data_IF_129777565378
#
_entry.id   IF_129777565378
#
_cell.length_a   1.000
_cell.length_b   1.000
_cell.length_c   1.000
_cell.angle_alpha   90.00
_cell.angle_beta   90.00
_cell.angle_gamma   90.00
#
_symmetry.space_group_name_H-M   'P 1'
#
loop_
_entity.id
_entity.type
_entity.pdbx_description
1 polymer ?
#
# COMPACT_ATOMS: atom_id res chain seq x y z
N UNK A 1 -6.67 13.89 -1.20
CA UNK A 1 -6.96 13.69 0.61
C UNK A 1 -7.25 12.56 0.87
N UNK A 2 -8.27 12.11 0.61
CA UNK A 2 -9.36 11.44 0.59
C UNK A 2 -8.94 10.04 1.05
N UNK A 3 -8.10 9.46 -0.45
CA UNK A 3 -7.80 8.38 -0.95
C UNK A 3 -6.07 7.92 -0.09
N UNK A 4 -5.93 8.28 0.39
CA UNK A 4 -4.46 8.23 0.81
C UNK A 4 -4.02 7.22 1.99
N UNK A 5 -5.32 6.80 2.43
CA UNK A 5 -5.14 5.72 3.20
C UNK A 5 -5.50 4.21 2.78
N UNK A 6 -6.75 4.56 1.41
CA UNK A 6 -7.02 3.27 0.97
C UNK A 6 -5.53 3.05 -0.07
N UNK A 7 -4.93 3.80 -0.91
CA UNK A 7 -4.17 3.60 -1.38
C UNK A 7 -2.55 3.36 -1.02
N UNK A 8 -2.49 3.64 0.82
CA UNK A 8 -1.59 3.17 1.42
C UNK A 8 -1.61 1.13 1.59
N UNK A 9 -2.93 1.30 2.14
CA UNK A 9 -3.75 0.06 2.41
C UNK A 9 -3.06 -1.08 1.22
N UNK A 10 -3.63 -0.65 0.06
CA UNK A 10 -3.47 -1.62 -1.50
C UNK A 10 -2.17 -1.68 -2.00
N UNK A 11 -1.30 -0.58 -1.66
CA UNK A 11 0.31 -0.59 -1.60
C UNK A 11 0.95 -2.02 -0.82
N UNK A 12 0.80 -1.78 0.31
CA UNK A 12 1.19 -2.64 1.43
C UNK A 12 0.54 -4.05 0.98
N UNK A 13 -0.62 -4.08 0.58
CA UNK A 13 -1.23 -5.79 0.15
C UNK A 13 -0.38 -5.95 -0.99
N UNK A 14 -0.08 -5.07 -2.10
CA UNK A 14 0.56 -5.44 -3.04
C UNK A 14 2.25 -5.83 -2.78
N UNK A 15 2.75 -5.21 -2.20
CA UNK A 15 4.28 -5.32 -1.51
C UNK A 15 4.43 -6.69 -0.58
N UNK A 16 3.05 -6.85 -0.24
CA UNK A 16 3.01 -8.20 1.22
C UNK A 16 2.57 -9.64 -0.32
N UNK A 17 2.08 -9.13 -1.63
CA UNK A 17 1.80 -10.86 -2.39
C UNK A 17 3.10 -10.37 -2.99
N UNK A 18 3.81 -9.75 -3.82
CA UNK A 18 5.16 -9.72 -4.23
C UNK A 18 5.71 -10.24 -3.64
N UNK A 19 6.18 -9.82 -1.81
CA UNK A 19 6.81 -10.95 -1.10
C UNK A 19 6.80 -12.48 -1.00
N UNK A 20 5.47 -12.32 -0.89
CA UNK A 20 4.88 -13.92 0.28
C UNK A 20 5.29 -15.10 -1.31
N UNK A 21 4.54 -14.07 -2.62
CA UNK A 21 4.12 -15.67 -3.73
C UNK A 21 4.96 -15.04 -4.89
N UNK A 22 6.10 -14.16 -5.08
CA UNK A 22 6.91 -13.45 -6.05
C UNK A 22 5.56 -12.92 -7.22
N UNK A 23 4.85 -12.45 -6.74
CA UNK A 23 3.42 -12.17 -8.32
C UNK A 23 2.91 -10.79 -7.27
N UNK A 24 2.50 -9.69 -8.23
CA UNK A 24 1.75 -8.71 -7.79
C UNK A 24 -0.08 -9.06 -7.73
N UNK A 25 -0.51 -8.97 -6.91
CA UNK A 25 -2.17 -8.64 -5.95
C UNK A 25 -2.51 -8.90 -7.23
N UNK A 26 -3.06 -10.29 -7.50
CA UNK A 26 -4.42 -10.46 -8.86
C UNK A 26 -5.21 -9.47 -8.76
N UNK A 27 -5.88 -9.35 -9.37
CA UNK A 27 -6.99 -7.93 -10.08
C UNK A 27 -7.74 -8.28 -8.52
N UNK A 28 -8.74 -10.02 -8.65
CA UNK A 28 -10.19 -9.97 -8.13
C UNK A 28 -9.37 -10.22 -6.75
N UNK A 29 -8.30 -10.60 -6.00
CA UNK A 29 -7.76 -9.91 -4.57
C UNK A 29 -7.75 -8.77 -4.40
N UNK A 30 -7.31 -7.97 -5.09
CA UNK A 30 -7.04 -6.21 -5.49
C UNK A 30 -8.96 -5.79 -5.22
N UNK A 31 -9.41 -6.41 -5.80
CA UNK A 31 -11.39 -5.43 -5.63
C UNK A 31 -11.88 -6.49 -4.47
N UNK A 32 -11.25 -7.12 -3.91
CA UNK A 32 -11.65 -8.23 -2.96
C UNK A 32 -11.66 -7.13 -1.23
N UNK A 33 -10.43 -6.96 -1.10
CA UNK A 33 -9.39 -5.69 -0.14
C UNK A 33 -9.85 -4.60 -0.44
N UNK A 34 -10.47 -3.63 -1.53
CA UNK A 34 -10.59 -2.77 -1.83
C UNK A 34 -12.22 -2.42 -1.45
N UNK A 35 -13.06 -3.73 -1.90
CA UNK A 35 -14.49 -3.09 -1.26
C UNK A 35 -14.65 -3.53 0.08
N UNK A 36 -13.42 -4.20 1.13
CA UNK A 36 -13.98 -4.87 2.07
C UNK A 36 -13.47 -3.35 3.39
N UNK A 37 -12.32 -2.49 2.88
CA UNK A 37 -11.53 -1.24 3.32
C UNK A 37 -12.26 -0.42 2.89
N UNK A 38 -13.05 -0.31 2.31
CA UNK A 38 -14.33 0.78 1.40
C UNK A 38 -15.60 0.66 2.62
N UNK A 39 -15.87 -0.24 2.56
CA UNK A 39 -17.22 -1.16 3.45
C UNK A 39 -16.77 -0.23 4.91
N UNK A 40 -15.45 -1.24 5.30
CA UNK A 40 -15.71 -1.00 6.90
C UNK A 40 -15.19 0.30 7.21
N UNK A 41 -14.66 1.58 6.44
CA UNK A 41 -14.35 2.68 6.88
C UNK A 41 -15.49 3.36 6.21
N UNK A 42 -17.01 2.91 6.13
CA UNK A 42 -17.83 3.82 5.20
C UNK A 42 -17.54 4.92 4.44
N UNK A 43 -16.59 4.48 3.46
CA UNK A 43 -16.00 5.82 2.79
C UNK A 43 -16.72 5.32 1.60
N UNK A 44 -17.24 7.23 0.75
CA UNK A 44 -17.84 7.13 -0.68
C UNK A 44 -16.62 6.97 -1.71
N UNK A 45 -16.71 6.02 -2.57
CA UNK A 45 -15.43 5.85 -3.64
C UNK A 45 -16.38 5.23 -4.61
N UNK A 46 -16.65 6.05 -5.49
CA UNK A 46 -17.25 5.78 -7.06
C UNK A 46 -16.33 4.78 -7.52
N UNK A 47 -17.04 4.03 -8.84
CA UNK A 47 -16.39 2.85 -9.54
C UNK A 47 -15.24 3.16 -10.02
N UNK A 48 -14.72 4.83 -10.77
CA UNK A 48 -13.93 5.71 -11.46
C UNK A 48 -12.85 5.28 -11.13
N UNK A 49 -12.91 6.49 -9.06
CA UNK A 49 -12.21 5.90 -7.92
C UNK A 49 -11.61 4.44 -7.86
N UNK A 50 -12.21 3.79 -8.04
CA UNK A 50 -12.02 2.40 -7.77
C UNK A 50 -10.24 1.71 -8.28
N UNK A 51 -11.01 1.62 -9.87
CA UNK A 51 -9.99 1.36 -10.84
C UNK A 51 -9.14 2.19 -10.56
N UNK A 52 -8.85 3.61 -10.61
CA UNK A 52 -7.97 4.27 -10.97
C UNK A 52 -7.01 4.22 -9.35
N UNK A 53 -7.94 3.68 -8.31
CA UNK A 53 -6.78 3.05 -6.87
C UNK A 53 -5.96 1.95 -7.23
N UNK A 54 -6.90 0.93 -7.97
CA UNK A 54 -6.66 -0.38 -7.97
C UNK A 54 -5.04 -0.38 -8.98
N UNK A 55 -5.32 0.61 -10.13
CA UNK A 55 -3.63 0.85 -11.29
C UNK A 55 -2.79 1.50 -10.65
N UNK A 56 -3.37 2.86 -9.61
CA UNK A 56 -1.58 3.76 -8.86
C UNK A 56 -1.76 2.70 -7.68
N UNK A 57 -2.00 2.04 -7.11
CA UNK A 57 -1.12 0.68 -6.23
C UNK A 57 -0.18 0.28 -6.60
N UNK A 58 -1.00 -0.35 -7.91
CA UNK A 58 0.14 -1.06 -8.22
C UNK A 58 1.43 -0.80 -8.77
N UNK A 59 1.31 0.72 -9.36
CA UNK A 59 2.23 1.73 -10.09
C UNK A 59 3.12 2.17 -8.34
N UNK A 60 2.82 2.41 -7.54
CA UNK A 60 3.44 2.70 -6.62
C UNK A 60 4.28 1.79 -5.98
N UNK A 61 3.26 0.42 -5.79
CA UNK A 61 4.42 -0.44 -5.27
C UNK A 61 5.53 -1.19 -5.97
N UNK A 62 5.68 -1.04 -7.36
CA UNK A 62 6.52 -1.34 -8.04
C UNK A 62 7.25 -0.18 -8.16
N UNK A 63 7.41 0.88 -7.98
CA UNK A 63 8.07 1.92 -7.65
C UNK A 63 9.07 1.89 -6.48
N UNK A 64 8.32 1.47 -5.44
CA UNK A 64 9.28 1.36 -4.10
C UNK A 64 9.75 0.33 -3.99
N UNK A 65 9.16 -0.58 -4.55
CA UNK A 65 9.54 -1.84 -4.85
C UNK A 65 11.51 -2.33 -5.57
N UNK A 66 11.24 -1.38 -6.88
CA UNK A 66 12.59 -1.04 -7.53
C UNK A 66 13.57 -0.20 -6.51
N UNK A 67 12.94 1.00 -5.92
CA UNK A 67 13.63 2.02 -5.31
C UNK A 67 14.40 0.54 -4.13
N UNK A 68 13.58 0.14 -3.42
CA UNK A 68 14.19 -0.03 -1.78
C UNK A 68 14.43 -1.78 -1.72
N UNK A 69 13.77 -2.79 -2.61
CA UNK A 69 13.86 -4.07 -2.52
C UNK A 69 12.88 -4.56 -1.81
N UNK A 70 13.02 -5.98 -1.74
CA UNK A 70 12.05 -6.93 -1.09
C UNK A 70 12.42 -6.71 0.71
N UNK A 71 13.29 -5.96 0.86
CA UNK A 71 13.55 -5.83 1.97
C UNK A 71 12.77 -4.77 3.13
N UNK A 72 11.94 -3.69 2.23
CA UNK A 72 11.29 -2.38 2.79
C UNK A 72 9.32 -3.20 2.90
N UNK A 73 9.29 -4.20 2.52
CA UNK A 73 7.75 -4.56 3.31
C UNK A 73 8.37 -5.28 4.43
N UNK A 74 9.52 -5.81 5.03
CA UNK A 74 9.14 -6.43 6.21
C UNK A 74 8.22 -5.62 7.32
N UNK A 75 9.04 -3.90 7.43
CA UNK A 75 8.63 -2.76 8.10
C UNK A 75 7.27 -2.82 8.24
N UNK A 76 6.33 -3.54 7.29
CA UNK A 76 5.21 -3.15 7.21
C UNK A 76 4.27 -4.21 8.05
N UNK A 77 5.07 -5.63 7.82
CA UNK A 77 4.28 -7.19 8.21
C UNK A 77 4.47 -7.58 9.19
N UNK A 78 5.77 -6.82 10.24
CA UNK A 78 6.09 -7.45 11.66
C UNK A 78 4.95 -6.73 12.43
N UNK A 79 4.28 -7.77 13.18
CA UNK A 79 3.45 -8.21 14.15
C UNK A 79 4.33 -8.86 15.06
N UNK A 80 4.95 -8.20 16.28
CA UNK A 80 5.88 -8.73 17.62
C UNK A 80 6.78 -10.21 16.80
N UNK A 81 7.66 -9.49 17.36
CA UNK A 81 8.88 -10.14 17.65
C UNK A 81 10.53 -9.51 17.23
N UNK A 82 10.44 -8.59 18.14
CA UNK A 82 12.14 -8.54 18.30
C UNK A 82 12.12 -6.97 18.73
N UNK A 83 13.50 -6.78 19.77
CA UNK A 83 13.57 -5.69 20.67
C UNK A 83 14.14 -4.31 19.91
N UNK A 84 13.96 -3.33 20.09
CA UNK A 84 14.42 -1.95 20.61
C UNK A 84 15.01 -0.87 19.39
N UNK A 85 15.67 -1.74 18.95
CA UNK A 85 16.25 -0.63 17.94
C UNK A 85 15.23 -0.75 16.15
N UNK A 86 14.55 -1.60 15.74
CA UNK A 86 13.96 -1.41 14.76
C UNK A 86 12.54 -0.67 14.57
N UNK A 87 12.10 0.01 15.69
CA UNK A 87 10.84 0.91 16.15
C UNK A 87 11.04 1.63 15.02
N UNK A 88 12.16 2.91 15.21
CA UNK A 88 12.47 4.07 14.40
C UNK A 88 12.20 3.86 12.95
N UNK A 89 13.07 2.42 12.23
CA UNK A 89 13.31 2.62 10.99
C UNK A 89 12.13 2.22 10.43
N UNK A 90 11.33 1.49 10.85
CA UNK A 90 9.79 0.95 10.44
C UNK A 90 8.87 1.78 10.77
N UNK A 91 9.21 2.88 11.54
CA UNK A 91 7.66 4.49 11.41
C UNK A 91 8.03 5.26 10.52
N UNK A 92 9.61 5.87 9.86
CA UNK A 92 10.13 6.40 8.92
C UNK A 92 9.62 6.05 7.74
N UNK A 93 9.76 4.62 7.42
CA UNK A 93 9.48 3.53 6.06
C UNK A 93 8.28 3.70 6.16
N UNK A 94 7.33 3.73 7.08
CA UNK A 94 5.57 3.83 7.15
C UNK A 94 5.54 5.24 6.67
N UNK A 95 6.42 6.18 7.20
CA UNK A 95 5.99 7.84 6.81
C UNK A 95 6.39 8.18 5.24
N UNK A 96 7.28 7.80 4.71
CA UNK A 96 7.97 7.43 3.72
C UNK A 96 7.14 6.90 2.79
N UNK A 97 6.16 5.96 3.06
CA UNK A 97 5.36 5.39 1.98
C UNK A 97 4.19 6.15 2.21
N UNK A 98 3.19 6.34 3.14
CA UNK A 98 2.69 7.23 2.89
C UNK A 98 2.64 8.64 2.53
N UNK A 99 3.73 9.03 2.30
CA UNK A 99 4.10 10.60 1.92
C UNK A 99 4.28 10.30 0.38
N UNK A 100 4.39 9.05 -0.04
CA UNK A 100 4.83 8.91 -1.99
C UNK A 100 3.55 8.37 -2.22
N UNK A 101 2.49 7.71 -1.73
CA UNK A 101 1.16 7.50 -1.81
C UNK A 101 0.31 9.16 -1.74
N UNK A 102 0.33 10.00 -0.82
CA UNK A 102 0.27 11.52 -1.01
C UNK A 102 0.58 12.38 -2.32
N UNK A 103 2.06 12.45 -2.30
CA UNK A 103 2.05 12.79 -3.72
C UNK A 103 1.98 12.21 -4.86
N UNK A 104 1.72 10.98 -4.91
CA UNK A 104 0.91 10.15 -6.09
C UNK A 104 -0.16 10.74 -6.81
N UNK A 105 -1.51 10.96 -5.59
CA UNK A 105 -2.37 11.23 -5.68
C UNK A 105 -2.96 12.71 -6.25
N UNK A 106 -1.65 13.57 -5.57
CA UNK A 106 -1.01 15.53 -5.91
C UNK A 106 -0.98 15.28 -7.19
N UNK A 107 -0.11 14.86 -7.84
CA UNK A 107 0.25 14.83 -9.17
C UNK A 107 -0.90 14.42 -10.33
N UNK A 108 -1.38 13.55 -9.75
CA UNK A 108 -2.46 13.11 -11.46
C UNK A 108 -4.04 13.06 -11.04
N UNK A 109 -4.08 13.98 -10.02
CA UNK A 109 -5.35 15.42 -9.40
C UNK A 109 -4.55 16.13 -10.33
#
# INVERSE_FOLDING_TARGET
MKYVGLLYFLVVAQLAAKRQRDIWLPAAQLVELLHAWVAQQEMKCDWRDRIWLGKASLDVAQSVHAAYGPAFVMSFLSTASEPEQISGDAHDKRILLRTTCFRYLTRKL
#
